data_IF_967432200741
#
_entry.id   IF_967432200741
#
_cell.length_a   1.000
_cell.length_b   1.000
_cell.length_c   1.000
_cell.angle_alpha   90.00
_cell.angle_beta   90.00
_cell.angle_gamma   90.00
#
_symmetry.space_group_name_H-M   'P 1'
#
loop_
_entity.id
_entity.type
_entity.pdbx_description
1 polymer ?
#
# COMPACT_ATOMS: atom_id res chain seq x y z
N UNK A 1 -2.63 -1.68 -12.40
CA UNK A 1 -3.24 -2.88 -11.51
C UNK A 1 -5.12 -3.27 -11.79
N UNK A 2 -5.10 -3.97 -11.79
CA UNK A 2 -6.42 -4.75 -11.72
C UNK A 2 -7.15 -3.77 -11.32
N UNK A 3 -8.35 -3.92 -12.02
CA UNK A 3 -9.73 -3.64 -11.80
C UNK A 3 -10.62 -3.70 -10.68
N UNK A 4 -10.28 -4.95 -10.36
CA UNK A 4 -10.61 -5.48 -9.26
C UNK A 4 -9.95 -6.54 -8.94
N UNK A 5 -9.85 -6.79 -7.52
CA UNK A 5 -9.51 -7.91 -6.69
C UNK A 5 -10.41 -9.38 -7.02
N UNK A 6 -9.19 -10.37 -6.96
CA UNK A 6 -10.30 -11.91 -6.84
C UNK A 6 -10.25 -12.37 -6.05
N UNK A 7 -10.82 -13.92 -5.23
CA UNK A 7 -10.91 -14.28 -4.23
C UNK A 7 -9.66 -14.87 -4.18
N UNK A 8 -8.86 -15.39 -4.38
CA UNK A 8 -7.60 -15.38 -4.01
C UNK A 8 -6.55 -14.30 -3.78
N UNK A 9 -6.74 -12.90 -4.07
CA UNK A 9 -5.66 -12.21 -3.47
C UNK A 9 -6.17 -12.02 -1.75
N UNK A 10 -7.31 -12.05 -1.64
CA UNK A 10 -7.90 -12.06 -0.09
C UNK A 10 -6.84 -13.32 0.75
N UNK A 11 -6.71 -14.91 0.33
CA UNK A 11 -6.00 -15.64 0.90
C UNK A 11 -5.17 -15.10 1.94
N UNK A 12 -5.07 -15.38 3.03
CA UNK A 12 -4.16 -15.32 3.78
C UNK A 12 -3.91 -14.18 4.51
N UNK A 13 -5.13 -12.95 4.14
CA UNK A 13 -4.95 -11.60 4.27
C UNK A 13 -5.78 -11.31 5.54
N UNK A 14 -5.88 -10.46 6.54
CA UNK A 14 -6.76 -9.90 7.35
C UNK A 14 -7.41 -9.24 7.15
N UNK A 15 -8.65 -9.04 7.02
CA UNK A 15 -9.56 -8.45 7.01
C UNK A 15 -10.27 -6.90 7.36
N UNK A 16 -9.38 -5.76 7.36
CA UNK A 16 -9.31 -4.86 8.39
C UNK A 16 -9.99 -3.71 7.50
N UNK A 17 -11.11 -3.56 6.28
CA UNK A 17 -11.73 -2.68 5.46
C UNK A 17 -13.28 -2.04 6.28
N UNK A 18 -13.19 -2.63 7.51
CA UNK A 18 -14.01 -1.50 8.71
C UNK A 18 -13.52 -1.16 9.28
N UNK A 19 -12.21 -0.52 9.31
CA UNK A 19 -10.75 0.36 10.30
C UNK A 19 -11.22 1.65 8.84
N UNK A 20 -11.61 2.65 9.69
CA UNK A 20 -11.33 4.07 8.63
C UNK A 20 -10.17 4.49 8.59
N UNK A 21 -9.57 3.37 7.90
CA UNK A 21 -7.89 4.06 7.16
C UNK A 21 -8.37 5.69 6.59
N UNK A 22 -7.04 6.75 6.59
CA UNK A 22 -7.03 7.72 5.27
C UNK A 22 -5.66 7.62 5.01
N UNK A 23 -5.45 8.24 4.19
CA UNK A 23 -4.35 8.97 3.66
C UNK A 23 -4.24 10.04 3.50
N UNK A 24 -2.78 10.73 3.79
CA UNK A 24 -2.49 12.27 4.01
C UNK A 24 -1.48 12.43 3.05
N UNK A 25 -2.14 12.78 1.86
CA UNK A 25 -0.80 13.55 1.15
C UNK A 25 -1.00 14.30 0.34
N UNK A 26 0.00 15.38 -0.58
CA UNK A 26 -0.52 16.18 -1.37
C UNK A 26 -1.20 16.72 -2.32
N UNK A 27 -1.83 17.57 -2.72
CA UNK A 27 -2.96 17.73 -3.67
C UNK A 27 -2.50 16.84 -4.80
N UNK A 28 -1.20 17.14 -5.40
CA UNK A 28 -0.96 16.24 -6.52
C UNK A 28 -0.03 14.90 -6.69
N UNK A 29 -0.56 14.16 -5.32
CA UNK A 29 0.03 13.07 -4.89
C UNK A 29 -0.95 11.97 -6.18
N UNK A 30 -0.61 11.08 -6.33
CA UNK A 30 -1.69 10.19 -7.68
C UNK A 30 -1.37 8.62 -7.13
N UNK A 31 -0.17 8.46 -5.94
CA UNK A 31 0.28 7.12 -5.49
C UNK A 31 0.39 7.03 -3.84
N UNK A 32 -1.07 6.56 -3.41
CA UNK A 32 -0.86 6.44 -2.25
C UNK A 32 -0.29 5.19 -1.37
N UNK A 33 0.53 5.06 -1.42
CA UNK A 33 1.72 4.02 -0.74
C UNK A 33 0.97 3.80 0.69
N UNK A 34 0.76 4.35 1.69
CA UNK A 34 0.30 4.46 2.84
C UNK A 34 -0.80 4.73 3.40
N UNK A 35 -1.59 4.16 4.57
CA UNK A 35 -2.33 4.61 5.17
C UNK A 35 -2.58 4.22 6.87
N UNK A 36 -3.43 5.69 7.28
CA UNK A 36 -3.08 5.72 8.81
C UNK A 36 -4.95 5.18 9.37
N UNK A 37 -4.10 5.01 10.65
CA UNK A 37 -5.60 4.34 11.51
C UNK A 37 -5.30 4.20 13.06
N UNK A 38 -5.39 5.28 14.05
CA UNK A 38 -5.28 4.83 14.93
C UNK A 38 -6.73 5.00 16.51
N UNK A 39 -6.60 4.35 16.68
CA UNK A 39 -8.07 4.34 17.99
C UNK A 39 -7.05 3.99 19.36
N UNK A 40 -7.96 4.90 20.67
CA UNK A 40 -7.44 4.69 21.86
C UNK A 40 -7.79 3.66 22.19
N UNK A 41 -7.00 2.97 23.12
CA UNK A 41 -6.98 1.71 23.82
C UNK A 41 -6.69 1.77 25.45
N UNK A 42 -7.75 2.04 26.25
CA UNK A 42 -7.77 2.89 27.60
C UNK A 42 -6.74 3.80 27.68
N UNK A 43 -5.73 3.89 28.88
CA UNK A 43 -4.73 4.86 28.36
C UNK A 43 -3.18 5.23 26.91
N UNK A 44 -3.61 3.99 26.40
CA UNK A 44 -2.82 4.32 25.20
C UNK A 44 -3.31 4.18 23.70
N UNK A 45 -2.61 4.48 23.22
CA UNK A 45 -3.32 4.31 21.36
C UNK A 45 -2.97 2.95 20.64
N UNK A 46 -3.43 2.31 19.84
CA UNK A 46 -3.35 1.48 18.92
C UNK A 46 -3.07 1.95 17.47
N UNK A 47 -1.78 2.34 16.53
CA UNK A 47 -1.83 2.77 15.61
C UNK A 47 -1.23 1.82 14.79
N UNK A 48 -2.48 1.80 13.38
CA UNK A 48 -2.10 0.76 12.92
C UNK A 48 -1.39 1.78 11.34
N UNK A 49 -0.61 1.23 10.67
CA UNK A 49 -0.02 1.68 9.25
C UNK A 49 -0.09 0.87 8.05
N UNK A 50 -1.06 0.41 7.70
CA UNK A 50 -1.39 0.23 6.00
C UNK A 50 -0.18 0.56 5.18
N UNK A 51 0.74 -0.42 4.77
CA UNK A 51 1.41 -0.20 3.05
C UNK A 51 1.06 -0.90 2.42
N UNK A 52 0.82 -0.18 0.86
CA UNK A 52 0.89 -1.08 -0.43
C UNK A 52 1.27 -1.97 -0.33
N UNK A 53 0.78 -3.37 -1.27
CA UNK A 53 1.64 -4.21 -1.05
C UNK A 53 2.06 -4.67 -2.74
N UNK A 54 3.40 -3.95 -2.93
CA UNK A 54 3.97 -3.67 -4.02
C UNK A 54 3.94 -5.11 -4.40
N UNK A 55 4.66 -5.78 -3.74
CA UNK A 55 5.31 -7.43 -3.63
C UNK A 55 4.23 -8.39 -4.20
N UNK A 56 3.16 -8.21 -4.06
CA UNK A 56 1.49 -9.03 -4.44
C UNK A 56 1.78 -8.71 -5.98
N UNK A 57 2.15 -7.57 -6.69
CA UNK A 57 2.02 -7.46 -7.56
C UNK A 57 3.46 -8.02 -8.62
N UNK A 58 4.53 -7.14 -7.76
CA UNK A 58 5.91 -6.95 -8.81
C UNK A 58 6.75 -8.18 -8.00
N UNK A 59 6.79 -9.38 -9.45
CA UNK A 59 7.24 -10.52 -8.77
C UNK A 59 8.78 -10.30 -9.02
N UNK A 60 9.96 -11.13 -8.19
CA UNK A 60 11.14 -11.16 -8.41
C UNK A 60 11.27 -11.88 -9.95
N UNK A 61 12.20 -11.50 -10.34
CA UNK A 61 12.92 -12.15 -11.56
C UNK A 61 11.83 -12.02 -12.69
N UNK A 62 10.96 -10.73 -12.53
CA UNK A 62 10.30 -10.53 -13.37
C UNK A 62 10.48 -9.29 -14.46
N UNK A 63 9.99 -8.88 -15.41
CA UNK A 63 10.32 -7.83 -16.29
C UNK A 63 10.17 -6.38 -15.74
N UNK A 64 9.15 -6.47 -14.90
CA UNK A 64 8.96 -5.18 -13.91
C UNK A 64 9.76 -5.07 -12.56
N UNK A 65 10.02 -6.37 -12.12
CA UNK A 65 11.14 -5.89 -11.44
C UNK A 65 12.39 -5.83 -11.22
N UNK A 66 13.01 -6.17 -13.05
CA UNK A 66 14.24 -5.94 -13.80
C UNK A 66 14.21 -4.36 -13.72
N UNK A 67 12.79 -3.83 -13.99
CA UNK A 67 13.09 -2.40 -14.51
C UNK A 67 12.79 -1.47 -13.35
N UNK A 68 12.18 -2.37 -11.89
CA UNK A 68 12.03 -1.80 -10.66
C UNK A 68 13.65 -1.62 -10.27
N UNK A 69 14.29 -2.56 -10.30
CA UNK A 69 15.63 -2.48 -9.76
C UNK A 69 16.37 -1.86 -10.65
N UNK A 70 16.33 -1.52 -12.15
CA UNK A 70 16.90 -0.79 -12.52
C UNK A 70 16.87 0.85 -12.61
N UNK A 71 15.61 1.05 -12.29
CA UNK A 71 15.47 2.56 -12.15
C UNK A 71 15.37 2.94 -10.86
N UNK A 72 15.05 1.87 -9.47
CA UNK A 72 15.47 2.13 -7.98
C UNK A 72 14.89 3.11 -6.98
N UNK A 73 14.06 4.17 -8.24
CA UNK A 73 13.62 5.11 -6.91
C UNK A 73 12.79 6.36 -8.22
N UNK A 74 11.51 6.56 -7.62
CA UNK A 74 10.55 7.30 -8.86
C UNK A 74 11.54 8.54 -9.04
N UNK A 75 11.49 9.77 -10.03
CA UNK A 75 11.87 10.68 -10.02
C UNK A 75 10.89 11.86 -10.45
N UNK A 76 10.66 12.54 -9.70
CA UNK A 76 9.98 13.89 -10.56
C UNK A 76 10.89 15.26 -11.10
N UNK A 77 10.07 15.47 -12.28
CA UNK A 77 10.60 16.77 -12.93
C UNK A 77 9.67 17.74 -12.85
N UNK A 78 10.36 19.19 -13.11
CA UNK A 78 9.66 20.27 -12.87
C UNK A 78 8.33 20.30 -14.01
#
# INVERSE_FOLDING_TARGET
>A
MPEALRAQDYENRWDLRHLPFVTIDGISARDFDDAVFAEKRGANYCLYVAIADVSHYVKLGRPLDEEAHLRRHFRLFP
#
